data_IF_757025914235
#
_entry.id   IF_757025914235
#
_cell.length_a   1.000
_cell.length_b   1.000
_cell.length_c   1.000
_cell.angle_alpha   90.00
_cell.angle_beta   90.00
_cell.angle_gamma   90.00
#
_symmetry.space_group_name_H-M   'P 1'
#
loop_
_entity.id
_entity.type
_entity.pdbx_description
1 polymer ?
#
# COMPACT_ATOMS: atom_id res chain seq x y z
N UNK A 1 -7.84 47.65 -28.70
CA UNK A 1 -8.61 46.77 -29.13
C UNK A 1 -10.04 47.28 -28.89
N UNK A 2 -11.10 47.68 -29.61
CA UNK A 2 -12.21 47.81 -29.37
C UNK A 2 -12.85 46.70 -28.91
N UNK A 3 -13.62 46.55 -27.64
CA UNK A 3 -14.56 45.13 -27.33
C UNK A 3 -14.39 44.80 -26.21
N UNK A 4 -13.05 44.65 -25.92
CA UNK A 4 -12.63 43.80 -24.30
C UNK A 4 -11.21 44.11 -24.04
N UNK A 5 -11.09 45.13 -22.71
CA UNK A 5 -9.58 45.54 -22.28
C UNK A 5 -8.81 44.34 -21.99
N UNK A 6 -7.45 44.63 -21.93
CA UNK A 6 -6.61 43.39 -21.63
C UNK A 6 -6.82 42.89 -20.46
N UNK A 7 -6.92 43.48 -19.35
CA UNK A 7 -7.41 43.00 -18.16
C UNK A 7 -8.36 42.15 -17.84
N UNK A 8 -9.85 42.17 -18.71
CA UNK A 8 -10.70 41.61 -18.82
C UNK A 8 -10.46 40.14 -19.50
N UNK A 9 -9.65 39.70 -20.50
CA UNK A 9 -9.09 39.09 -20.99
C UNK A 9 -7.89 38.13 -20.22
N UNK A 10 -7.18 38.78 -19.54
CA UNK A 10 -6.38 38.65 -18.52
C UNK A 10 -7.34 37.84 -17.24
N UNK A 11 -8.67 38.06 -16.64
CA UNK A 11 -9.01 37.64 -15.44
C UNK A 11 -9.57 36.09 -16.48
N UNK A 12 -9.84 36.21 -17.32
CA UNK A 12 -10.53 34.87 -18.49
C UNK A 12 -9.43 33.99 -18.38
N UNK A 13 -8.60 34.47 -19.17
CA UNK A 13 -7.27 33.36 -19.59
C UNK A 13 -6.86 32.74 -17.55
N UNK A 14 -6.39 33.71 -17.15
CA UNK A 14 -5.82 32.99 -15.50
C UNK A 14 -7.01 32.13 -15.26
N UNK A 15 -8.34 32.84 -15.07
CA UNK A 15 -9.43 31.47 -14.45
C UNK A 15 -9.55 30.54 -15.29
N UNK A 16 -9.71 30.22 -16.79
CA UNK A 16 -9.75 29.31 -17.48
C UNK A 16 -8.81 28.50 -17.81
N UNK A 17 -7.11 28.76 -17.80
CA UNK A 17 -6.03 28.20 -18.03
C UNK A 17 -5.21 29.15 -17.14
N UNK A 18 -5.34 27.96 -15.71
CA UNK A 18 -4.08 28.93 -14.41
C UNK A 18 -2.49 28.01 -15.20
N UNK A 19 -2.54 27.02 -15.70
CA UNK A 19 -1.18 26.48 -16.49
C UNK A 19 -0.70 27.40 -17.60
N UNK A 20 -1.43 28.77 -18.29
CA UNK A 20 -0.99 29.20 -19.00
C UNK A 20 -0.22 30.49 -18.57
N UNK A 21 1.22 30.76 -19.28
CA UNK A 21 1.95 31.54 -19.00
C UNK A 21 1.45 33.34 -20.01
N UNK A 22 1.06 34.47 -18.92
CA UNK A 22 0.33 35.63 -19.02
C UNK A 22 1.75 36.63 -19.27
N UNK A 23 1.60 37.33 -19.98
CA UNK A 23 2.77 38.54 -19.92
C UNK A 23 1.95 39.51 -20.95
N UNK A 24 1.31 40.43 -19.90
CA UNK A 24 0.94 41.98 -20.46
C UNK A 24 1.80 43.00 -21.11
N UNK A 25 1.52 43.84 -21.95
CA UNK A 25 2.25 44.68 -22.69
C UNK A 25 1.03 45.80 -22.85
N UNK A 26 1.97 47.07 -22.33
CA UNK A 26 0.71 48.03 -22.30
C UNK A 26 1.96 49.21 -22.44
N UNK A 27 0.98 50.55 -22.98
CA UNK A 27 1.61 51.75 -23.42
C UNK A 27 1.22 52.71 -22.28
N UNK A 28 0.56 52.49 -21.17
CA UNK A 28 0.20 53.14 -20.38
C UNK A 28 1.26 52.45 -18.91
N UNK A 29 1.91 53.56 -18.24
CA UNK A 29 3.11 53.10 -17.21
C UNK A 29 2.67 53.12 -16.04
N UNK A 30 1.32 52.89 -15.61
CA UNK A 30 1.14 53.27 -14.30
C UNK A 30 1.23 51.40 -13.50
N UNK A 31 1.79 52.16 -12.15
CA UNK A 31 2.36 51.08 -10.97
C UNK A 31 0.88 50.82 -10.51
N UNK A 32 0.04 51.44 -10.39
CA UNK A 32 -1.45 50.46 -9.99
C UNK A 32 -1.78 49.39 -10.89
N UNK A 33 -1.78 49.63 -12.26
CA UNK A 33 -2.33 49.18 -13.34
C UNK A 33 -1.68 47.51 -13.60
N UNK A 34 -0.22 47.76 -13.30
CA UNK A 34 0.83 46.90 -13.26
C UNK A 34 0.72 45.55 -11.80
N UNK A 35 0.31 46.26 -11.32
CA UNK A 35 0.53 45.39 -9.89
C UNK A 35 -0.61 44.73 -9.92
N UNK A 36 -1.91 45.55 -9.86
CA UNK A 36 -2.93 45.00 -10.26
C UNK A 36 -3.37 44.00 -11.35
N UNK A 37 -2.53 44.19 -12.65
CA UNK A 37 -2.10 42.92 -13.54
C UNK A 37 -1.59 41.70 -13.13
N UNK A 38 -0.48 41.49 -12.42
CA UNK A 38 0.38 40.88 -11.48
C UNK A 38 -0.31 40.08 -10.58
N UNK A 39 -1.45 40.61 -9.75
CA UNK A 39 -2.29 40.53 -8.65
C UNK A 39 -3.59 39.69 -9.38
N UNK A 40 -4.01 39.90 -10.84
CA UNK A 40 -4.93 38.96 -11.21
C UNK A 40 -3.94 37.66 -12.30
N UNK A 41 -3.11 37.21 -11.87
CA UNK A 41 -2.27 36.36 -12.62
C UNK A 41 -1.83 36.52 -13.80
N UNK A 42 -1.18 37.86 -14.07
CA UNK A 42 -0.15 37.42 -15.12
C UNK A 42 0.86 37.44 -14.84
N UNK A 43 2.05 37.24 -15.57
CA UNK A 43 3.36 36.56 -15.09
C UNK A 43 4.62 37.62 -15.21
N UNK A 44 3.99 38.61 -15.84
CA UNK A 44 5.16 39.48 -16.24
C UNK A 44 4.10 40.90 -16.88
N UNK A 45 4.85 42.11 -16.42
CA UNK A 45 4.36 43.44 -16.98
C UNK A 45 5.06 44.47 -17.90
N UNK A 46 5.35 44.86 -18.78
CA UNK A 46 6.40 45.37 -20.16
C UNK A 46 5.51 46.79 -20.56
N UNK A 47 5.82 47.70 -19.98
CA UNK A 47 5.28 49.24 -20.38
C UNK A 47 6.44 49.36 -21.96
N UNK A 48 5.42 49.67 -22.69
CA UNK A 48 5.75 50.18 -23.91
C UNK A 48 6.73 51.69 -23.85
N UNK A 49 7.77 51.59 -25.18
CA UNK A 49 8.03 50.99 -25.95
C UNK A 49 8.93 49.25 -25.27
N UNK A 50 9.08 48.86 -25.37
CA UNK A 50 9.47 47.36 -24.91
C UNK A 50 10.94 46.85 -25.93
N UNK A 51 12.20 46.98 -25.43
CA UNK A 51 13.26 46.16 -26.53
C UNK A 51 12.76 45.01 -26.79
N UNK A 52 13.09 44.36 -27.94
CA UNK A 52 13.15 43.07 -28.23
C UNK A 52 13.55 42.01 -27.55
N UNK A 53 14.80 42.61 -27.37
CA UNK A 53 15.48 41.68 -26.51
C UNK A 53 15.05 41.43 -25.10
N UNK A 54 14.71 42.26 -24.72
CA UNK A 54 13.87 42.04 -23.21
C UNK A 54 13.12 41.37 -23.29
N UNK A 55 11.86 41.19 -24.29
CA UNK A 55 10.70 40.86 -24.58
C UNK A 55 10.81 39.19 -24.76
N UNK A 56 11.68 38.62 -25.77
CA UNK A 56 12.27 37.44 -25.76
C UNK A 56 12.92 36.61 -24.26
N UNK A 57 13.77 37.22 -23.41
CA UNK A 57 13.98 37.01 -22.56
C UNK A 57 13.20 36.71 -21.10
N UNK A 58 11.86 38.02 -21.48
CA UNK A 58 11.22 37.62 -20.48
C UNK A 58 10.06 36.35 -21.00
N UNK A 59 9.94 36.00 -22.56
CA UNK A 59 9.03 34.90 -22.91
C UNK A 59 9.73 33.96 -22.28
N UNK A 60 11.31 33.66 -22.77
CA UNK A 60 12.02 32.26 -22.18
C UNK A 60 11.76 32.12 -21.01
N UNK A 61 12.19 33.10 -20.24
CA UNK A 61 11.60 32.63 -18.04
C UNK A 61 10.29 32.41 -18.16
N UNK A 62 9.03 33.21 -18.70
CA UNK A 62 8.10 32.73 -18.47
C UNK A 62 7.42 30.98 -19.27
N UNK A 63 8.12 30.75 -20.07
CA UNK A 63 7.70 29.34 -20.61
C UNK A 63 9.03 28.14 -19.72
N UNK A 64 9.81 28.72 -19.04
CA UNK A 64 10.43 27.70 -18.52
C UNK A 64 9.76 27.62 -16.97
N UNK A 65 9.37 28.92 -16.31
CA UNK A 65 8.48 28.32 -15.22
C UNK A 65 7.31 27.65 -15.49
N UNK A 66 6.69 27.82 -16.43
CA UNK A 66 6.10 27.52 -17.27
C UNK A 66 5.94 25.85 -17.57
N UNK A 67 7.18 25.56 -17.59
CA UNK A 67 7.15 23.90 -18.05
C UNK A 67 7.69 23.17 -16.69
N UNK A 68 8.60 23.82 -15.88
CA UNK A 68 8.75 23.16 -14.46
C UNK A 68 7.24 23.40 -13.88
N UNK A 69 6.48 24.03 -13.75
CA UNK A 69 4.80 23.51 -13.54
C UNK A 69 3.92 22.40 -13.72
N UNK A 70 4.38 22.57 -14.85
CA UNK A 70 3.73 21.29 -15.69
C UNK A 70 4.17 19.86 -15.49
N UNK A 71 5.90 20.07 -15.72
CA UNK A 71 6.47 18.72 -15.14
C UNK A 71 6.11 18.21 -13.84
N UNK A 72 5.84 19.43 -12.70
CA UNK A 72 5.38 18.88 -11.27
C UNK A 72 4.57 18.45 -11.06
N UNK A 73 3.74 18.89 -11.79
CA UNK A 73 1.61 18.40 -11.96
C UNK A 73 2.32 17.33 -12.12
N UNK A 74 2.50 16.46 -13.31
CA UNK A 74 2.67 15.51 -13.80
C UNK A 74 3.48 14.31 -13.10
N UNK A 75 4.48 14.88 -12.66
CA UNK A 75 5.26 14.05 -11.42
C UNK A 75 4.33 13.71 -9.90
N UNK A 76 3.63 14.65 -9.80
CA UNK A 76 2.72 14.58 -8.65
C UNK A 76 1.60 13.36 -8.92
N UNK A 77 0.59 13.56 -10.30
CA UNK A 77 -0.19 12.81 -10.61
C UNK A 77 0.59 11.23 -10.48
N UNK A 78 1.56 11.11 -11.23
CA UNK A 78 2.20 10.00 -11.50
C UNK A 78 1.97 9.02 -9.68
N UNK A 79 3.41 10.03 -9.01
CA UNK A 79 3.23 9.67 -7.22
C UNK A 79 1.82 9.23 -6.79
N UNK A 80 0.53 9.65 -6.95
CA UNK A 80 -0.60 9.74 -6.62
C UNK A 80 -1.11 8.35 -7.19
N UNK A 81 -1.24 7.95 -8.76
CA UNK A 81 -1.40 6.80 -8.96
C UNK A 81 -1.24 5.49 -8.58
N UNK A 82 0.65 6.07 -8.07
CA UNK A 82 1.68 4.80 -7.73
C UNK A 82 1.62 4.32 -6.56
N UNK A 83 0.82 5.62 -5.29
CA UNK A 83 0.46 5.42 -4.31
C UNK A 83 -1.19 4.46 -4.01
N UNK A 84 -1.73 4.98 -5.13
CA UNK A 84 -3.36 3.93 -5.07
C UNK A 84 -2.72 2.61 -5.77
N UNK A 85 -2.07 2.21 -6.55
CA UNK A 85 -1.78 0.86 -7.28
C UNK A 85 -1.43 0.07 -5.99
N UNK A 86 -0.22 0.60 -5.25
CA UNK A 86 0.41 0.23 -4.46
C UNK A 86 -0.84 0.04 -2.72
N UNK A 87 -1.91 0.42 -3.16
CA UNK A 87 -2.54 0.54 -1.39
C UNK A 87 -3.55 -0.89 -2.05
N UNK A 88 -3.77 -1.01 -3.61
CA UNK A 88 -4.42 -1.56 -4.08
C UNK A 88 -3.99 -3.16 -3.80
N UNK A 89 -2.75 -3.08 -4.06
CA UNK A 89 -1.77 -4.97 -4.05
C UNK A 89 -1.58 -4.89 -2.37
N UNK A 90 -1.31 -4.17 -1.73
CA UNK A 90 -1.37 -4.54 -0.12
C UNK A 90 -2.26 -4.67 0.32
N UNK A 91 -3.89 -4.28 -0.14
CA UNK A 91 -5.30 -4.78 0.33
C UNK A 91 -5.54 -6.07 -0.31
N UNK A 92 -4.80 -6.88 -1.26
CA UNK A 92 -4.94 -7.98 -1.90
C UNK A 92 -4.04 -9.09 -1.12
N UNK A 93 -2.82 -8.23 -1.20
CA UNK A 93 -2.20 -9.63 -0.04
C UNK A 93 -2.49 -9.64 1.44
N UNK A 94 -3.34 -8.42 1.80
CA UNK A 94 -3.88 -8.55 2.82
C UNK A 94 -4.97 -9.91 3.38
N UNK A 95 -6.05 -9.54 2.17
CA UNK A 95 -6.96 -10.83 1.94
C UNK A 95 -6.27 -11.86 1.95
N UNK A 96 -5.22 -12.21 1.37
CA UNK A 96 -4.29 -13.79 0.72
C UNK A 96 -3.88 -14.11 2.35
N UNK A 97 -3.06 -13.50 3.07
CA UNK A 97 -2.99 -13.87 4.59
C UNK A 97 -3.97 -14.27 5.62
N UNK A 98 -5.02 -13.09 5.17
CA UNK A 98 -6.14 -13.80 5.94
C UNK A 98 -7.12 -15.02 5.81
N UNK A 99 -7.04 -15.48 4.39
CA UNK A 99 -7.84 -16.73 3.75
C UNK A 99 -6.74 -17.85 4.30
N UNK A 100 -5.87 -17.92 3.90
CA UNK A 100 -4.37 -18.79 4.38
C UNK A 100 -4.65 -19.00 6.04
N UNK A 101 -4.67 -18.16 6.54
CA UNK A 101 -4.19 -18.41 8.57
C UNK A 101 -6.12 -18.95 8.65
N UNK A 102 -7.10 -18.36 8.08
CA UNK A 102 -8.24 -19.25 8.19
C UNK A 102 -8.08 -20.65 7.92
N UNK A 103 -7.96 -20.53 6.57
CA UNK A 103 -7.33 -22.44 6.42
C UNK A 103 -6.31 -23.10 7.03
N UNK A 104 -5.32 -22.61 8.11
CA UNK A 104 -4.28 -22.86 8.54
C UNK A 104 -5.23 -23.42 10.02
N UNK A 105 -6.27 -22.17 10.17
CA UNK A 105 -7.18 -22.63 12.32
C UNK A 105 -7.65 -24.05 11.46
N UNK A 106 -8.47 -23.73 10.20
CA UNK A 106 -9.71 -25.07 10.17
C UNK A 106 -8.81 -26.35 10.05
N UNK A 107 -7.90 -26.50 9.27
CA UNK A 107 -6.34 -27.48 9.37
C UNK A 107 -6.50 -27.95 10.71
N UNK A 108 -6.17 -27.00 11.63
CA UNK A 108 -5.29 -27.20 12.66
C UNK A 108 -7.05 -27.75 14.30
N UNK A 109 -7.63 -27.18 13.67
CA UNK A 109 -9.27 -27.85 14.17
C UNK A 109 -9.78 -28.94 14.00
N UNK A 110 -9.39 -29.42 12.85
CA UNK A 110 -9.30 -31.01 12.47
C UNK A 110 -8.51 -31.82 12.52
N UNK A 111 -7.16 -31.80 13.16
CA UNK A 111 -5.96 -32.03 13.77
C UNK A 111 -6.48 -32.25 15.01
N UNK A 112 -6.71 -31.44 15.65
CA UNK A 112 -7.43 -31.35 17.11
C UNK A 112 -8.84 -32.08 17.49
N UNK A 113 -9.39 -32.67 16.34
CA UNK A 113 -10.78 -33.85 16.81
C UNK A 113 -9.66 -35.34 16.94
N UNK A 114 -8.71 -35.41 16.60
CA UNK A 114 -8.07 -36.47 16.97
C UNK A 114 -7.26 -37.18 18.17
N UNK A 115 -7.07 -36.04 19.03
CA UNK A 115 -6.05 -36.51 20.79
C UNK A 115 -7.27 -37.64 21.27
N UNK A 116 -8.62 -37.28 21.28
CA UNK A 116 -9.49 -37.90 21.81
C UNK A 116 -9.32 -39.84 21.45
N UNK A 117 -9.52 -39.77 20.11
CA UNK A 117 -9.10 -40.78 19.08
C UNK A 117 -7.81 -41.74 19.75
N UNK A 118 -6.89 -40.81 19.69
CA UNK A 118 -5.27 -41.23 19.58
C UNK A 118 -5.19 -41.50 21.53
N UNK A 119 -5.92 -40.94 22.15
CA UNK A 119 -5.76 -41.27 23.98
C UNK A 119 -6.34 -42.56 24.22
N UNK A 120 -7.58 -43.10 23.30
CA UNK A 120 -8.46 -44.18 23.24
C UNK A 120 -7.56 -45.24 22.93
N UNK A 121 -6.92 -45.07 21.74
CA UNK A 121 -5.88 -46.32 21.41
C UNK A 121 -4.61 -46.86 22.68
N UNK A 122 -3.91 -44.98 23.06
CA UNK A 122 -3.04 -45.35 24.06
C UNK A 122 -3.61 -46.08 25.20
N UNK A 123 -4.81 -45.89 25.94
CA UNK A 123 -5.67 -46.60 26.77
C UNK A 123 -5.48 -48.19 26.78
N UNK A 124 -5.78 -47.85 25.56
CA UNK A 124 -6.52 -49.86 24.95
C UNK A 124 -4.53 -50.39 24.65
N UNK A 125 -3.81 -50.00 24.38
CA UNK A 125 -2.17 -50.39 24.33
C UNK A 125 -1.67 -50.43 26.16
N UNK A 126 -2.01 -49.40 26.59
CA UNK A 126 -1.80 -49.37 28.30
C UNK A 126 -2.24 -50.97 28.73
N UNK A 127 -3.51 -50.77 28.48
CA UNK A 127 -4.30 -52.23 29.16
C UNK A 127 -4.14 -53.58 28.65
N UNK A 128 -3.46 -53.45 27.31
CA UNK A 128 -2.82 -54.91 26.87
C UNK A 128 -1.67 -55.15 27.36
N UNK A 129 -0.75 -54.03 27.76
CA UNK A 129 0.95 -54.41 28.30
C UNK A 129 0.51 -54.77 29.15
N UNK A 130 -0.69 -54.15 30.05
CA UNK A 130 -1.01 -54.42 32.07
C UNK A 130 -1.42 -55.96 32.42
N UNK A 131 -2.08 -56.29 31.08
CA UNK A 131 -2.63 -58.15 30.79
C UNK A 131 -1.78 -58.44 30.49
N UNK A 132 -0.71 -58.10 29.72
CA UNK A 132 -0.07 -59.55 29.95
C UNK A 132 1.50 -59.12 30.74
N UNK A 133 1.78 -58.27 31.28
CA UNK A 133 2.17 -58.63 32.71
C UNK A 133 1.35 -59.20 33.65
N UNK A 134 0.36 -59.22 33.82
CA UNK A 134 -0.55 -59.91 34.69
C UNK A 134 -0.26 -61.47 34.32
N UNK A 135 -0.77 -61.82 33.03
CA UNK A 135 -0.74 -63.06 32.48
C UNK A 135 1.07 -63.90 32.44
N UNK A 136 2.14 -62.50 32.52
CA UNK A 136 3.54 -63.01 33.01
C UNK A 136 3.43 -64.03 34.33
N UNK A 137 3.42 -62.96 35.10
CA UNK A 137 3.25 -62.98 36.59
C UNK A 137 2.50 -64.30 36.98
N UNK A 138 0.76 -64.70 36.42
CA UNK A 138 0.50 -65.90 36.75
C UNK A 138 1.28 -66.32 36.28
N UNK A 139 1.68 -67.04 34.68
CA UNK A 139 2.24 -68.10 34.83
C UNK A 139 3.31 -67.85 35.62
N UNK A 140 4.49 -67.25 36.13
CA UNK A 140 5.24 -67.63 36.86
C UNK A 140 5.09 -68.23 38.12
N UNK A 141 3.79 -67.61 38.83
CA UNK A 141 3.57 -68.00 40.19
C UNK A 141 2.61 -69.63 39.51
N UNK A 142 2.62 -70.06 38.50
CA UNK A 142 2.08 -71.41 38.10
C UNK A 142 3.09 -72.32 37.80
N UNK A 143 4.62 -71.94 37.44
CA UNK A 143 5.89 -72.24 37.40
C UNK A 143 6.71 -72.81 38.97
N UNK A 144 6.73 -71.48 39.45
CA UNK A 144 7.15 -71.47 40.98
C UNK A 144 6.42 -72.30 41.77
N UNK A 145 5.11 -72.98 41.70
CA UNK A 145 4.02 -73.49 42.32
C UNK A 145 4.35 -75.30 42.34
N UNK A 146 5.14 -75.10 40.84
CA UNK A 146 5.11 -77.04 40.91
C UNK A 146 5.98 -77.58 41.35
N UNK A 147 5.41 -78.58 41.99
CA UNK A 147 6.37 -79.11 43.12
C UNK A 147 7.11 -80.01 42.42
N UNK A 148 8.17 -79.86 42.54
CA UNK A 148 9.91 -80.36 42.17
C UNK A 148 10.25 -81.91 42.60
N UNK A 149 9.51 -82.49 41.87
CA UNK A 149 9.60 -84.29 42.02
C UNK A 149 11.11 -84.67 42.64
N UNK A 150 11.44 -84.68 43.82
CA UNK A 150 12.72 -85.11 43.92
C UNK A 150 12.59 -86.58 44.30
N UNK A 151 13.85 -87.13 42.89
CA UNK A 151 14.08 -88.59 42.74
C UNK A 151 14.35 -89.26 43.67
N UNK A 152 13.97 -90.44 44.33
CA UNK A 152 14.85 -91.30 45.94
C UNK A 152 15.94 -91.90 45.25
N UNK A 153 16.86 -91.77 46.03
CA UNK A 153 18.32 -92.88 46.56
C UNK A 153 17.91 -93.85 47.39
#
# INVERSE_FOLDING_TARGET
MPGKTGLSLLATLSKNFPDMAIIMVSGNDDLETATFSMRQGADDYLAKPVPISLLVYRIEKALLRRSLVLENKAYREHLENLVTELNLRLGQNRSVLTALNSLVQSLMRREEETPQAFAGLQQAVSDIDSGIESLAEFSKGIIDGAPVARRPD
#
